data_IF_954295022092
#
_entry.id   IF_954295022092
#
_cell.length_a   1.000
_cell.length_b   1.000
_cell.length_c   1.000
_cell.angle_alpha   90.00
_cell.angle_beta   90.00
_cell.angle_gamma   90.00
#
_symmetry.space_group_name_H-M   'P 1'
#
loop_
_entity.id
_entity.type
_entity.pdbx_description
1 polymer ?
#
# COMPACT_ATOMS: atom_id res chain seq x y z
N UNK A 1 22.88 -0.03 7.04
CA UNK A 1 22.67 0.70 5.81
C UNK A 1 21.58 1.55 6.71
N UNK A 2 21.17 2.97 5.81
CA UNK A 2 20.90 3.76 6.07
C UNK A 2 19.25 3.80 6.04
N UNK A 3 19.08 4.94 7.39
CA UNK A 3 17.86 5.08 7.93
C UNK A 3 16.76 5.67 6.94
N UNK A 4 15.74 5.10 6.86
CA UNK A 4 14.45 5.62 5.84
C UNK A 4 13.68 6.11 6.23
N UNK A 5 13.81 7.99 5.76
CA UNK A 5 12.71 8.31 6.04
C UNK A 5 11.67 9.40 4.86
N UNK A 6 10.91 9.95 5.61
CA UNK A 6 9.95 10.91 4.51
C UNK A 6 10.50 12.88 5.19
N UNK A 7 10.85 12.93 3.93
CA UNK A 7 11.59 14.21 4.27
C UNK A 7 10.37 15.38 4.23
N UNK A 8 10.04 15.72 5.79
CA UNK A 8 8.98 16.98 6.13
C UNK A 8 9.30 18.10 5.24
N UNK A 9 9.91 18.73 4.87
CA UNK A 9 10.08 20.13 3.66
C UNK A 9 9.82 19.76 2.47
N UNK A 10 9.77 18.39 2.13
CA UNK A 10 9.40 18.09 0.60
C UNK A 10 7.68 17.91 1.07
N UNK A 11 6.83 17.40 1.74
CA UNK A 11 5.88 16.66 2.03
C UNK A 11 5.30 17.87 2.23
N UNK A 12 5.36 19.01 3.07
CA UNK A 12 5.07 20.33 3.50
C UNK A 12 4.91 20.90 2.27
N UNK A 13 5.43 20.78 1.41
CA UNK A 13 5.56 22.05 0.02
C UNK A 13 4.43 21.08 -0.44
N UNK A 14 4.81 19.66 -0.98
CA UNK A 14 3.15 18.60 -1.49
C UNK A 14 2.30 19.26 -1.04
N UNK A 15 1.98 19.23 0.18
CA UNK A 15 0.60 19.27 1.35
C UNK A 15 0.22 20.91 0.75
N UNK A 16 1.06 21.54 0.59
CA UNK A 16 0.91 23.15 0.28
C UNK A 16 -0.02 23.46 -1.26
N UNK A 17 0.62 22.90 -1.94
CA UNK A 17 0.57 23.01 -3.57
C UNK A 17 -0.56 22.07 -3.52
N UNK A 18 -1.25 20.84 -3.29
CA UNK A 18 -2.81 20.23 -2.87
C UNK A 18 -3.30 21.51 -2.81
N UNK A 19 -3.39 22.04 -1.56
CA UNK A 19 -4.68 22.48 -0.76
C UNK A 19 -4.68 24.15 -1.23
N UNK A 20 -4.22 24.52 -2.43
CA UNK A 20 -3.64 25.61 -2.93
C UNK A 20 -4.91 25.58 -4.40
N UNK A 21 -4.79 24.46 -4.62
CA UNK A 21 -5.14 24.02 -6.15
C UNK A 21 -6.78 23.02 -5.83
N UNK A 22 -7.49 23.50 -6.22
CA UNK A 22 -9.38 23.36 -6.05
C UNK A 22 -9.27 22.45 -6.84
N UNK A 23 -8.44 21.57 -8.40
CA UNK A 23 -8.15 20.69 -8.97
C UNK A 23 -8.41 19.38 -8.00
N UNK A 24 -7.45 19.35 -6.83
CA UNK A 24 -7.52 18.52 -5.94
C UNK A 24 -8.34 18.17 -4.72
N UNK A 25 -9.75 18.79 -4.71
CA UNK A 25 -10.22 19.10 -3.95
C UNK A 25 -10.99 17.52 -4.34
N UNK A 26 -11.52 17.04 -5.01
CA UNK A 26 -12.69 15.53 -5.23
C UNK A 26 -11.96 15.05 -6.01
N UNK A 27 -10.62 14.67 -6.19
CA UNK A 27 -9.25 13.49 -6.54
C UNK A 27 -9.60 12.68 -5.30
N UNK A 28 -9.39 10.96 -5.90
CA UNK A 28 -8.88 9.98 -4.81
C UNK A 28 -7.42 10.48 -4.74
N UNK A 29 -6.89 10.90 -3.39
CA UNK A 29 -5.23 11.21 -3.17
C UNK A 29 -4.58 9.92 -2.91
N UNK A 30 -3.97 9.25 -3.49
CA UNK A 30 -2.80 8.11 -3.49
C UNK A 30 -1.50 8.35 -2.84
N UNK A 31 -1.29 7.84 -1.66
CA UNK A 31 0.78 8.53 -1.10
C UNK A 31 1.07 7.22 -1.58
N UNK A 32 2.61 7.48 -2.02
CA UNK A 32 3.51 6.35 -2.24
C UNK A 32 4.99 6.71 -2.18
N UNK A 33 5.50 5.58 -1.33
CA UNK A 33 6.95 5.63 -0.83
C UNK A 33 7.47 4.00 -0.75
N UNK A 34 8.93 4.11 -1.06
CA UNK A 34 9.12 2.36 -0.79
C UNK A 34 8.87 1.87 0.37
N UNK A 35 9.99 2.08 1.69
CA UNK A 35 10.07 1.30 2.79
C UNK A 35 8.67 0.99 3.83
N UNK A 36 8.49 -0.04 4.45
CA UNK A 36 7.38 0.09 5.05
C UNK A 36 7.07 0.97 6.50
N UNK A 37 5.97 1.24 7.22
CA UNK A 37 5.54 2.16 8.39
C UNK A 37 6.32 0.65 9.18
N UNK A 38 5.78 -0.70 8.92
CA UNK A 38 5.71 -1.75 9.98
C UNK A 38 6.93 -2.99 9.56
N UNK A 39 7.74 -3.30 9.80
CA UNK A 39 8.41 -4.37 9.80
C UNK A 39 9.26 -5.04 10.48
N UNK A 40 9.72 -6.12 10.44
CA UNK A 40 11.29 -6.89 11.00
C UNK A 40 12.65 -5.62 10.57
N UNK A 41 12.49 -5.15 9.90
CA UNK A 41 13.68 -4.92 9.29
C UNK A 41 14.18 -3.28 9.77
N UNK A 42 14.90 -2.92 10.60
CA UNK A 42 16.02 -1.44 10.68
C UNK A 42 15.05 -0.29 9.59
N UNK A 43 15.23 -0.90 8.35
CA UNK A 43 14.79 -0.02 7.60
C UNK A 43 13.05 0.65 7.25
N UNK A 44 12.86 0.35 8.34
CA UNK A 44 11.24 0.70 7.87
C UNK A 44 11.39 2.41 8.82
N UNK A 45 10.19 2.81 8.27
CA UNK A 45 10.10 4.03 8.56
C UNK A 45 9.50 4.43 9.85
N UNK A 46 10.23 5.13 10.80
CA UNK A 46 10.02 5.16 12.27
C UNK A 46 9.18 6.45 12.50
N UNK A 47 9.19 7.25 12.01
CA UNK A 47 8.76 8.65 11.87
C UNK A 47 7.78 8.89 11.41
N UNK A 48 6.09 8.16 11.97
CA UNK A 48 5.38 8.31 11.14
C UNK A 48 4.21 9.11 11.48
N UNK A 49 4.77 10.00 12.32
CA UNK A 49 4.01 11.70 12.00
C UNK A 49 3.61 12.37 10.98
N UNK A 50 4.22 11.97 9.41
CA UNK A 50 3.44 12.56 8.20
C UNK A 50 2.11 11.37 8.01
N UNK A 51 1.97 10.27 8.35
CA UNK A 51 0.85 9.79 8.25
C UNK A 51 -0.89 10.72 9.11
N UNK A 52 -0.59 11.21 10.13
CA UNK A 52 -1.41 11.93 10.36
C UNK A 52 -1.62 13.26 9.07
N UNK A 53 -1.24 14.11 8.48
CA UNK A 53 -0.86 15.00 7.54
C UNK A 53 -1.22 14.37 6.66
N UNK A 54 -1.24 13.48 5.85
CA UNK A 54 -1.99 12.72 4.91
C UNK A 54 -3.38 12.17 5.54
N UNK A 55 -3.84 11.96 6.76
CA UNK A 55 -4.93 11.92 6.85
C UNK A 55 -5.83 13.24 6.66
N UNK A 56 -5.02 14.44 7.07
CA UNK A 56 -5.90 15.49 7.67
C UNK A 56 -6.01 16.26 5.94
N UNK A 57 -5.01 15.51 4.78
CA UNK A 57 -4.95 16.05 3.38
C UNK A 57 -6.01 15.27 2.73
N UNK A 58 -6.59 14.12 3.02
CA UNK A 58 -7.62 13.32 2.79
C UNK A 58 -7.25 12.31 1.72
N UNK A 59 -5.90 12.06 2.13
CA UNK A 59 -5.40 10.34 1.32
C UNK A 59 -6.07 9.39 1.53
N UNK A 60 -6.38 8.70 0.69
CA UNK A 60 -7.52 7.45 0.85
C UNK A 60 -6.64 6.67 1.12
N UNK A 61 -5.55 6.30 0.55
CA UNK A 61 -4.55 5.03 0.39
C UNK A 61 -3.52 5.28 0.44
N UNK A 62 -2.14 4.40 0.74
CA UNK A 62 -0.92 4.68 0.47
C UNK A 62 -0.40 2.70 -0.12
N UNK A 63 0.63 3.14 -1.26
CA UNK A 63 1.59 2.46 -1.82
C UNK A 63 2.88 2.04 -0.95
N UNK A 64 3.04 0.83 -0.42
CA UNK A 64 4.55 1.02 -0.33
C UNK A 64 5.02 -0.78 -0.93
N UNK A 65 6.17 -1.10 -0.91
CA UNK A 65 7.30 -2.27 -1.01
C UNK A 65 7.98 -2.30 -0.15
N UNK A 66 9.22 -3.05 -0.46
CA UNK A 66 10.43 -3.15 0.50
C UNK A 66 10.70 -4.60 1.32
N UNK A 67 9.23 -5.19 1.91
CA UNK A 67 9.25 -6.03 2.58
C UNK A 67 9.31 -7.53 1.52
N UNK A 68 8.77 -7.58 0.58
CA UNK A 68 8.74 -8.87 -0.57
C UNK A 68 7.63 -9.55 -0.36
N UNK A 69 7.09 -8.76 0.01
CA UNK A 69 5.26 -9.80 0.42
C UNK A 69 4.28 -8.66 0.05
N UNK A 70 3.39 -9.42 -0.49
CA UNK A 70 2.29 -8.45 -0.90
C UNK A 70 1.06 -8.88 0.52
N UNK A 71 0.87 -7.36 0.73
CA UNK A 71 0.35 -7.42 2.20
C UNK A 71 -0.88 -6.54 2.24
N UNK A 72 -1.73 -6.23 3.60
CA UNK A 72 -2.59 -4.95 3.41
C UNK A 72 -2.35 -4.41 4.98
N UNK A 73 -2.56 -3.03 5.53
CA UNK A 73 -2.89 -2.31 6.17
C UNK A 73 -3.72 -1.34 6.64
N UNK A 74 -3.89 -0.88 7.79
CA UNK A 74 -5.42 0.16 7.94
C UNK A 74 -4.52 1.29 9.21
N UNK A 75 -4.23 2.42 8.53
CA UNK A 75 -3.96 3.72 9.46
C UNK A 75 -5.07 4.00 9.63
N UNK A 76 -5.86 4.19 10.83
CA UNK A 76 -7.11 4.79 11.32
C UNK A 76 -6.89 6.29 12.06
N UNK A 77 -7.19 7.30 11.65
CA UNK A 77 -6.95 8.06 12.21
C UNK A 77 -8.12 9.07 13.10
N UNK A 78 -9.39 8.86 12.48
CA UNK A 78 -10.58 8.69 13.41
C UNK A 78 -11.32 7.59 13.63
N UNK A 79 -11.89 7.65 14.93
CA UNK A 79 -11.78 6.23 15.14
C UNK A 79 -13.83 6.20 14.94
N UNK A 80 -14.19 7.20 14.59
CA UNK A 80 -16.17 7.31 13.97
C UNK A 80 -15.84 6.63 13.14
N UNK A 81 -17.12 5.15 12.85
CA UNK A 81 -18.02 5.72 11.44
C UNK A 81 -17.35 6.73 10.70
N UNK A 82 -16.97 6.13 9.29
CA UNK A 82 -16.36 7.09 8.17
C UNK A 82 -15.97 7.98 8.53
N UNK A 83 -15.04 7.62 9.79
CA UNK A 83 -13.59 8.27 10.07
C UNK A 83 -12.82 8.25 9.23
N UNK A 84 -11.62 9.15 9.03
CA UNK A 84 -10.64 9.37 7.96
C UNK A 84 -9.70 8.06 8.21
N UNK A 85 -9.34 7.46 7.21
CA UNK A 85 -8.58 5.78 7.37
C UNK A 85 -7.31 6.22 6.13
N UNK A 86 -6.41 5.64 5.98
CA UNK A 86 -5.30 5.34 4.97
C UNK A 86 -5.35 3.60 4.90
N UNK A 87 -5.94 3.24 3.47
CA UNK A 87 -5.30 1.87 3.49
C UNK A 87 -4.51 1.86 2.49
N UNK A 88 -3.52 0.53 3.26
CA UNK A 88 -2.13 0.66 2.69
C UNK A 88 -2.12 -0.51 1.81
N UNK A 89 -1.78 -0.39 0.50
CA UNK A 89 -1.00 -1.92 -0.39
C UNK A 89 0.42 -1.88 -0.49
N UNK A 90 0.43 -3.38 -0.48
CA UNK A 90 1.94 -3.54 0.19
C UNK A 90 2.24 -4.22 -1.35
N UNK A 91 2.80 -4.11 -2.77
CA UNK A 91 2.59 -4.68 -3.72
C UNK A 91 3.51 -5.90 -4.19
N UNK A 92 4.62 -6.53 -2.95
CA UNK A 92 5.40 -7.58 -3.51
C UNK A 92 6.49 -7.16 -4.16
N UNK A 93 7.04 -8.16 -5.02
CA UNK A 93 8.42 -8.50 -5.45
C UNK A 93 7.96 -8.40 -6.95
N UNK A 94 7.92 -7.74 -7.73
CA UNK A 94 7.92 -7.55 -9.46
C UNK A 94 9.10 -8.56 -10.02
N UNK A 95 10.16 -8.39 -9.18
CA UNK A 95 11.25 -9.00 -10.52
C UNK A 95 12.65 -8.41 -9.55
N UNK A 96 12.86 -8.65 -8.19
CA UNK A 96 14.20 -8.76 -7.42
C UNK A 96 15.13 -9.58 -7.72
N UNK A 97 16.16 -9.89 -7.83
CA UNK A 97 16.81 -11.32 -7.95
C UNK A 97 16.41 -12.01 -6.52
N UNK A 98 16.94 -13.49 -7.33
CA UNK A 98 16.44 -14.80 -6.37
C UNK A 98 16.94 -14.31 -4.71
N UNK A 99 17.82 -14.01 -4.66
CA UNK A 99 18.48 -14.18 -3.08
C UNK A 99 17.88 -12.57 -2.68
N UNK A 100 16.92 -11.93 -3.38
CA UNK A 100 16.33 -10.57 -2.50
C UNK A 100 14.93 -11.27 -2.22
N UNK A 101 14.67 -11.87 -2.17
CA UNK A 101 13.50 -12.84 -2.31
C UNK A 101 13.76 -13.27 -1.02
N UNK A 102 12.46 -12.19 0.37
CA UNK A 102 11.87 -13.53 1.63
C UNK A 102 12.14 -14.66 1.21
N UNK A 103 12.85 -15.49 2.05
CA UNK A 103 12.48 -16.88 1.86
C UNK A 103 10.88 -17.94 1.66
N UNK A 104 10.71 -18.26 1.08
CA UNK A 104 9.23 -18.85 -0.06
C UNK A 104 8.04 -17.94 0.04
N UNK A 105 8.64 -16.57 -0.60
CA UNK A 105 7.42 -15.79 -0.97
C UNK A 105 8.24 -15.56 -2.85
N UNK A 106 6.60 -15.70 -3.55
CA UNK A 106 6.68 -15.35 -5.02
C UNK A 106 7.10 -14.43 -5.48
N UNK A 107 7.08 -14.25 -6.99
CA UNK A 107 7.28 -13.01 -7.22
C UNK A 107 5.91 -12.55 -7.61
N UNK A 108 5.24 -11.02 -7.26
CA UNK A 108 3.93 -10.61 -6.93
C UNK A 108 4.07 -9.20 -7.41
N UNK A 109 2.54 -8.46 -7.64
CA UNK A 109 2.20 -7.59 -8.55
C UNK A 109 0.86 -7.14 -7.61
N UNK A 110 0.28 -6.54 -7.83
CA UNK A 110 -0.76 -6.21 -7.60
C UNK A 110 -1.67 -5.47 -8.67
N UNK A 111 -2.50 -5.57 -9.42
CA UNK A 111 -3.46 -4.67 -10.22
C UNK A 111 -4.52 -3.88 -9.56
N UNK A 112 -4.74 -3.05 -9.87
CA UNK A 112 -5.58 -1.68 -9.13
C UNK A 112 -6.74 -1.24 -10.16
N UNK A 113 -7.46 -2.25 -9.76
CA UNK A 113 -9.09 -1.44 -10.99
C UNK A 113 -10.00 -0.61 -10.18
N UNK A 114 -10.18 0.55 -10.71
CA UNK A 114 -10.83 1.72 -9.93
C UNK A 114 -12.33 1.60 -11.25
N UNK A 115 -13.88 1.48 -9.72
CA UNK A 115 -14.94 1.52 -10.61
C UNK A 115 -15.87 2.19 -9.21
N UNK A 116 -16.32 3.14 -9.78
CA UNK A 116 -17.38 4.26 -9.18
C UNK A 116 -16.32 4.54 -7.42
N UNK A 117 -17.33 4.15 -6.78
CA UNK A 117 -16.28 4.21 -5.30
C UNK A 117 -15.75 2.62 -5.14
N UNK A 118 -15.28 1.92 -5.70
CA UNK A 118 -14.81 0.87 -5.25
C UNK A 118 -13.31 0.80 -6.17
N UNK A 119 -12.59 0.42 -4.96
CA UNK A 119 -11.15 0.06 -5.89
C UNK A 119 -10.75 -1.45 -5.26
N UNK A 120 -10.75 -2.70 -6.20
CA UNK A 120 -10.29 -3.76 -6.19
C UNK A 120 -8.87 -3.97 -6.25
N UNK A 121 -8.23 -4.71 -5.42
CA UNK A 121 -7.06 -4.80 -5.73
C UNK A 121 -6.61 -6.52 -5.79
N UNK A 122 -5.98 -6.83 -7.01
CA UNK A 122 -6.04 -8.15 -7.63
C UNK A 122 -4.15 -8.16 -7.53
N UNK A 123 -4.24 -9.40 -6.70
CA UNK A 123 -2.65 -10.02 -6.45
C UNK A 123 -2.38 -11.64 -7.68
N UNK A 124 -1.20 -11.10 -8.23
CA UNK A 124 -0.82 -11.99 -9.28
C UNK A 124 0.47 -12.48 -8.77
N UNK A 125 0.39 -13.62 -9.05
CA UNK A 125 2.22 -14.51 -8.40
C UNK A 125 2.67 -15.09 -9.95
N UNK A 126 4.16 -15.45 -9.38
CA UNK A 126 4.60 -16.08 -10.22
C UNK A 126 5.86 -16.95 -9.30
N UNK A 127 5.94 -18.44 -9.36
CA UNK A 127 6.81 -19.35 -8.93
C UNK A 127 8.29 -19.23 -9.40
N UNK A 128 8.68 -19.36 -10.84
CA UNK A 128 9.75 -19.54 -11.65
C UNK A 128 9.99 -17.74 -11.86
N UNK A 129 11.52 -17.57 -12.22
CA UNK A 129 12.05 -16.59 -12.96
C UNK A 129 11.22 -16.05 -14.23
N UNK A 130 11.36 -17.23 -14.75
CA UNK A 130 10.71 -16.90 -16.31
C UNK A 130 8.81 -17.45 -16.41
N UNK A 131 8.74 -18.06 -15.01
CA UNK A 131 7.24 -18.38 -14.90
C UNK A 131 5.73 -17.42 -15.79
N UNK A 132 5.00 -18.57 -15.66
CA UNK A 132 3.91 -17.47 -16.49
C UNK A 132 3.30 -16.73 -14.93
N UNK A 133 2.84 -15.93 -15.13
CA UNK A 133 1.94 -15.29 -13.65
C UNK A 133 0.68 -15.82 -13.74
N UNK A 134 0.27 -15.97 -12.49
CA UNK A 134 -0.96 -16.60 -12.26
C UNK A 134 -1.95 -15.67 -11.20
N UNK A 135 -3.23 -16.23 -10.59
CA UNK A 135 -3.48 -15.98 -9.40
C UNK A 135 -3.35 -16.09 -8.06
N UNK A 136 -2.83 -15.02 -7.25
CA UNK A 136 -2.35 -15.11 -5.69
C UNK A 136 -3.41 -15.35 -4.84
N UNK A 137 -4.22 -16.86 -4.64
CA UNK A 137 -5.32 -16.35 -3.88
C UNK A 137 -4.75 -16.72 -2.26
N UNK A 138 -4.16 -15.33 -1.68
CA UNK A 138 -3.82 -15.15 0.06
C UNK A 138 -5.12 -14.59 0.78
N UNK A 139 -5.46 -13.77 0.15
CA UNK A 139 -6.98 -13.38 0.71
C UNK A 139 -7.99 -14.21 1.25
N UNK A 140 -7.82 -14.30 2.30
CA UNK A 140 -8.84 -15.23 3.24
C UNK A 140 -10.00 -14.45 3.27
N UNK A 141 -11.25 -15.14 3.23
CA UNK A 141 -12.51 -14.35 3.06
C UNK A 141 -13.12 -14.97 4.66
N UNK A 142 -12.96 -15.67 5.73
CA UNK A 142 -13.09 -15.92 7.14
C UNK A 142 -13.41 -16.66 6.73
N UNK A 143 -13.82 -17.51 8.13
CA UNK A 143 -14.17 -19.52 8.22
C UNK A 143 -15.10 -20.17 7.17
N UNK A 144 -14.74 -21.41 6.49
CA UNK A 144 -15.61 -22.22 5.53
C UNK A 144 -15.56 -21.26 4.30
N UNK A 145 -14.56 -20.14 3.61
CA UNK A 145 -14.47 -19.76 2.95
C UNK A 145 -12.99 -19.92 2.11
N UNK A 146 -13.18 -20.23 0.55
CA UNK A 146 -11.57 -20.29 0.03
C UNK A 146 -11.30 -19.06 0.13
N UNK A 147 -9.75 -18.92 0.17
CA UNK A 147 -8.95 -17.54 -0.02
C UNK A 147 -9.03 -17.10 -1.74
N UNK A 148 -8.87 -15.82 -1.36
CA UNK A 148 -9.32 -14.95 -2.81
C UNK A 148 -8.25 -14.39 -3.72
N UNK A 149 -7.96 -14.40 -4.95
CA UNK A 149 -6.65 -13.60 -5.46
C UNK A 149 -6.98 -11.88 -5.46
N UNK A 150 -7.99 -11.48 -5.07
CA UNK A 150 -8.69 -10.34 -5.24
C UNK A 150 -9.15 -9.59 -3.10
N UNK A 151 -9.41 -8.39 -3.03
CA UNK A 151 -10.24 -7.94 -2.05
C UNK A 151 -10.52 -6.68 -2.69
N UNK A 152 -11.70 -5.87 -2.09
CA UNK A 152 -12.44 -4.67 -2.79
C UNK A 152 -11.97 -3.91 -1.10
N UNK A 153 -11.78 -2.42 -1.34
CA UNK A 153 -11.52 -1.22 -0.65
C UNK A 153 -12.79 -0.33 -0.99
N UNK A 154 -13.77 0.31 0.01
CA UNK A 154 -14.56 1.32 -0.22
C UNK A 154 -14.10 2.70 -0.06
N UNK A 155 -14.38 3.43 -1.20
CA UNK A 155 -13.24 4.29 -1.05
C UNK A 155 -14.01 5.76 -0.77
#
# INVERSE_FOLDING_TARGET
RARARIHSGALSKALTEIRRNPDYDNCLKIAVWHHPLNSDGSDRITDQGFMQLLAVAEFRLFLHGHIHKAETSLFRYDLSPGGRKLDGICAGTFGAPTFELRSAYPWQYNLLTFEGNQLTVRTRRREEENGAWKPDSRWGQGAGKSALDYYPIEL
#
